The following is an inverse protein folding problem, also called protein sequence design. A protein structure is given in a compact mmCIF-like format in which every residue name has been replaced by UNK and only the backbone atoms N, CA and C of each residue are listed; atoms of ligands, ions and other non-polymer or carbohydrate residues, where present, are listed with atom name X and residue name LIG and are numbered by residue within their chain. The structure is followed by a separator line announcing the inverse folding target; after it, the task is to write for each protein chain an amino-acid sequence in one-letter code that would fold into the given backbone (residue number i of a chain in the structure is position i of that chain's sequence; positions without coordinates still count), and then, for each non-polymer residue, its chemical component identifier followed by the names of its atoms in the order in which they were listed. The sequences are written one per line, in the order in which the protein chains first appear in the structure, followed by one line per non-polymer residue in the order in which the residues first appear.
data_IF_601052131401
#
_entry.id   IF_601052131401
#
_cell.length_a   1.000
_cell.length_b   1.000
_cell.length_c   1.000
_cell.angle_alpha   90.00
_cell.angle_beta   90.00
_cell.angle_gamma   90.00
#
_symmetry.space_group_name_H-M   'P 1'
#
loop_
_entity.id
_entity.type
_entity.pdbx_description
1 polymer ?
#
# COMPACT_ATOMS: atom_id res chain seq x y z
N UNK A 1 17.83 -34.28 10.47
CA UNK A 1 16.59 -33.45 10.83
C UNK A 1 16.60 -32.15 10.62
N UNK A 2 17.93 -30.95 10.41
CA UNK A 2 17.55 -29.78 10.43
C UNK A 2 16.85 -29.30 8.75
N UNK A 3 16.70 -30.23 7.78
CA UNK A 3 16.09 -29.67 6.70
C UNK A 3 14.88 -30.06 7.02
N UNK A 4 13.79 -31.08 7.81
CA UNK A 4 12.64 -31.14 7.95
C UNK A 4 12.19 -29.80 8.29
N UNK A 5 12.85 -29.71 9.52
CA UNK A 5 12.48 -28.02 10.22
C UNK A 5 12.67 -26.94 9.23
N UNK A 6 13.23 -27.05 8.27
CA UNK A 6 13.68 -26.04 7.31
C UNK A 6 12.63 -25.66 5.91
N UNK A 7 12.36 -26.94 5.74
CA UNK A 7 10.84 -27.19 4.84
C UNK A 7 10.00 -26.83 5.64
N UNK A 8 9.34 -27.45 6.92
CA UNK A 8 8.30 -27.36 7.81
C UNK A 8 8.13 -25.31 7.90
N UNK A 9 9.19 -24.68 8.33
CA UNK A 9 9.62 -23.07 7.88
C UNK A 9 8.66 -22.41 7.14
N UNK A 10 9.42 -22.97 5.81
CA UNK A 10 9.09 -22.48 4.38
C UNK A 10 7.70 -23.00 4.24
N UNK A 11 6.82 -23.79 4.41
CA UNK A 11 5.47 -23.97 3.93
C UNK A 11 4.62 -23.14 5.14
N UNK A 12 5.08 -22.77 6.49
CA UNK A 12 4.32 -22.05 7.66
C UNK A 12 4.60 -20.37 6.90
N UNK A 13 5.55 -20.38 6.62
CA UNK A 13 5.46 -18.82 6.05
C UNK A 13 4.94 -18.38 4.88
N UNK A 14 4.96 -19.68 3.50
CA UNK A 14 4.29 -19.35 2.47
C UNK A 14 2.88 -18.99 2.98
N UNK A 15 2.15 -20.35 3.86
CA UNK A 15 0.96 -19.67 4.13
C UNK A 15 0.68 -18.58 5.10
N UNK A 16 0.90 -18.05 5.53
CA UNK A 16 1.44 -16.94 6.68
C UNK A 16 0.94 -15.42 5.40
N UNK A 17 1.76 -15.70 4.65
CA UNK A 17 1.93 -14.57 3.60
C UNK A 17 1.00 -14.21 2.56
N UNK A 18 0.76 -15.88 2.45
CA UNK A 18 -0.80 -16.04 1.75
C UNK A 18 -1.84 -15.40 1.86
N UNK A 19 -2.64 -15.95 3.44
CA UNK A 19 -3.14 -15.77 4.16
C UNK A 19 -3.47 -14.56 4.57
N UNK A 20 -1.84 -13.91 4.93
CA UNK A 20 -2.21 -12.10 5.97
C UNK A 20 -2.30 -11.19 4.36
N UNK A 21 -1.71 -11.85 3.30
CA UNK A 21 -1.80 -10.56 2.33
C UNK A 21 -3.36 -10.90 1.63
N UNK A 22 -3.90 -11.98 1.56
CA UNK A 22 -5.73 -11.82 1.07
C UNK A 22 -6.36 -11.23 2.29
N UNK A 23 -6.08 -11.21 3.72
CA UNK A 23 -6.85 -10.74 4.77
C UNK A 23 -6.39 -8.91 4.58
N UNK A 24 -5.10 -8.54 4.38
CA UNK A 24 -4.51 -6.95 3.96
C UNK A 24 -5.09 -6.45 2.99
N UNK A 25 -5.59 -7.14 1.45
CA UNK A 25 -6.15 -7.14 0.60
C UNK A 25 -7.71 -6.56 0.84
N UNK A 26 -8.01 -7.67 1.37
CA UNK A 26 -9.80 -7.65 1.63
C UNK A 26 -10.20 -6.26 2.57
N UNK A 27 -9.41 -6.20 3.53
CA UNK A 27 -9.25 -5.40 4.09
C UNK A 27 -9.01 -3.49 3.20
N UNK A 28 -7.95 -3.78 2.79
CA UNK A 28 -7.35 -2.39 1.60
C UNK A 28 -8.80 -1.74 0.76
N UNK A 29 -8.75 -2.98 0.47
CA UNK A 29 -10.34 -2.61 -1.02
C UNK A 29 -11.14 -2.44 -0.35
N UNK A 30 -11.94 -2.67 1.02
CA UNK A 30 -13.24 -2.38 1.80
C UNK A 30 -12.91 -1.00 1.94
N UNK A 31 -11.88 -0.65 2.65
CA UNK A 31 -11.57 0.62 3.44
C UNK A 31 -11.57 1.43 2.37
N UNK A 32 -10.79 1.14 1.32
CA UNK A 32 -10.97 2.39 -0.36
C UNK A 32 -12.01 2.75 -0.52
N UNK A 33 -12.81 1.66 -1.19
CA UNK A 33 -14.00 2.05 -1.12
C UNK A 33 -14.82 2.71 -0.32
N UNK A 34 -14.85 2.24 1.27
CA UNK A 34 -15.67 3.07 1.72
C UNK A 34 -15.39 4.47 1.97
N UNK A 35 -14.02 5.25 1.61
CA UNK A 35 -13.67 6.09 1.63
C UNK A 35 -13.94 7.17 -0.05
N UNK A 36 -14.06 6.17 -1.30
CA UNK A 36 -14.64 6.74 -2.33
C UNK A 36 -15.83 7.10 -2.14
N UNK A 37 -16.90 6.30 -1.52
CA UNK A 37 -18.83 6.24 -1.05
C UNK A 37 -18.58 7.65 -0.41
N UNK A 38 -17.83 7.78 1.14
CA UNK A 38 -17.90 8.89 1.99
C UNK A 38 -17.49 10.15 1.03
N UNK A 39 -16.53 10.38 0.25
CA UNK A 39 -15.74 11.13 -0.43
C UNK A 39 -17.28 11.72 -1.41
N UNK A 40 -18.26 10.56 -1.97
CA UNK A 40 -18.83 10.81 -3.62
C UNK A 40 -19.97 11.04 -2.66
N UNK A 41 -20.31 10.66 -1.89
CA UNK A 41 -22.01 10.54 -1.62
C UNK A 41 -22.26 11.86 -1.10
N UNK A 42 -21.28 12.38 -0.02
CA UNK A 42 -21.86 13.92 0.70
C UNK A 42 -21.39 14.84 -0.54
N UNK A 43 -22.63 15.80 -0.93
CA UNK A 43 -22.96 17.00 -1.50
C UNK A 43 -22.09 18.07 -1.43
N UNK A 44 -22.00 18.48 0.17
CA UNK A 44 -21.14 19.58 0.09
C UNK A 44 -19.60 19.09 0.20
N UNK A 45 -18.79 17.83 0.39
CA UNK A 45 -17.51 17.57 -0.38
C UNK A 45 -17.46 17.95 -1.81
N UNK A 46 -18.09 17.92 -2.99
CA UNK A 46 -17.90 18.15 -4.04
C UNK A 46 -17.18 19.34 -4.51
N UNK A 47 -17.63 20.16 -3.48
CA UNK A 47 -17.42 21.57 -3.82
C UNK A 47 -15.65 21.87 -3.20
N UNK A 48 -15.51 21.21 -2.27
CA UNK A 48 -14.22 20.81 -1.90
C UNK A 48 -12.96 20.40 -2.13
N UNK A 49 -11.95 20.97 -3.36
CA UNK A 49 -11.13 20.40 -4.16
C UNK A 49 -10.10 19.30 -2.91
N UNK A 50 -9.66 19.26 -1.64
CA UNK A 50 -9.51 18.58 -0.84
C UNK A 50 -9.95 16.68 -0.62
N UNK A 51 -11.25 16.72 -1.16
CA UNK A 51 -12.44 15.93 -1.28
C UNK A 51 -11.57 14.93 -2.49
N UNK A 52 -11.97 15.77 -3.51
CA UNK A 52 -11.67 15.42 -4.84
C UNK A 52 -9.79 15.18 -4.82
N UNK A 53 -8.99 15.33 -4.25
CA UNK A 53 -7.71 14.67 -4.09
C UNK A 53 -7.81 13.21 -3.47
N UNK A 54 -8.78 13.24 -1.90
CA UNK A 54 -8.63 11.94 -1.37
C UNK A 54 -9.67 11.01 -1.75
N UNK A 55 -10.85 10.56 -2.83
CA UNK A 55 -10.99 10.31 -3.53
C UNK A 55 -9.77 10.03 -4.71
N UNK A 56 -9.14 10.68 -5.38
CA UNK A 56 -8.52 10.07 -6.21
C UNK A 56 -6.85 9.16 -5.64
N UNK A 57 -6.73 9.88 -4.00
CA UNK A 57 -6.23 8.92 -3.76
C UNK A 57 -6.37 7.68 -3.44
N UNK A 58 -7.57 7.16 -2.69
CA UNK A 58 -8.19 6.47 -2.63
C UNK A 58 -8.39 5.72 -4.06
N UNK A 59 -8.53 5.60 -4.83
CA UNK A 59 -8.46 5.50 -6.46
C UNK A 59 -7.39 4.45 -6.72
N UNK A 60 -5.94 5.63 -6.56
CA UNK A 60 -4.91 4.73 -6.65
C UNK A 60 -4.14 3.94 -5.81
N UNK A 61 -5.03 4.01 -4.29
CA UNK A 61 -4.64 2.75 -3.43
C UNK A 61 -5.11 1.66 -3.71
N UNK A 62 -6.88 1.57 -4.18
CA UNK A 62 -7.18 0.56 -4.83
C UNK A 62 -6.21 0.10 -6.14
N UNK A 63 -5.91 0.90 -6.87
CA UNK A 63 -4.92 0.08 -8.22
C UNK A 63 -3.93 -0.60 -7.29
N UNK A 64 -3.04 0.58 -6.63
CA UNK A 64 -1.64 -0.28 -6.06
C UNK A 64 -1.88 -1.53 -5.30
N UNK A 65 -3.29 -1.98 -4.65
CA UNK A 65 -3.58 -3.20 -3.96
C UNK A 65 -3.55 -4.07 -4.47
N UNK A 66 -4.51 -3.88 -6.04
CA UNK A 66 -4.96 -4.65 -7.02
C UNK A 66 -4.16 -5.03 -7.67
N UNK A 67 -2.86 -3.91 -7.78
CA UNK A 67 -1.55 -4.71 -8.67
C UNK A 67 -0.65 -5.00 -8.26
N UNK A 68 -0.31 -4.74 -7.07
CA UNK A 68 1.09 -4.95 -6.19
C UNK A 68 0.91 -5.57 -4.99
N UNK A 69 -0.34 -5.90 -4.53
CA UNK A 69 -0.57 -6.90 -3.59
C UNK A 69 -1.02 -8.14 -4.24
N UNK A 70 -1.83 -8.61 -5.12
CA UNK A 70 -1.84 -9.52 -5.83
C UNK A 70 -1.26 -9.42 -7.14
N UNK A 71 -0.09 -9.31 -7.40
CA UNK A 71 0.94 -9.96 -8.15
C UNK A 71 1.66 -10.52 -7.56
N UNK A 72 1.92 -9.81 -6.14
CA UNK A 72 3.18 -10.47 -5.39
C UNK A 72 2.01 -11.87 -4.43
N UNK A 73 0.53 -12.00 -4.43
CA UNK A 73 0.38 -13.24 -4.05
C UNK A 73 0.23 -14.35 -5.12
N UNK A 74 0.11 -13.94 -6.30
CA UNK A 74 -0.25 -14.76 -7.64
C UNK A 74 1.65 -15.31 -7.77
N UNK A 75 2.00 -14.23 -7.87
CA UNK A 75 4.04 -15.14 -7.57
C UNK A 75 4.12 -15.73 -6.95
N UNK A 76 4.27 -15.32 -5.43
CA UNK A 76 4.81 -16.11 -4.38
C UNK A 76 4.08 -17.43 -3.95
N UNK A 77 2.76 -17.18 -4.06
CA UNK A 77 1.26 -18.37 -3.88
C UNK A 77 1.87 -19.20 -4.78
N UNK A 78 1.10 -18.41 -6.28
CA UNK A 78 1.10 -19.64 -7.19
C UNK A 78 1.71 -20.12 -8.22
N UNK A 79 3.12 -19.17 -8.11
CA UNK A 79 4.11 -19.15 -9.77
C UNK A 79 3.53 -19.11 -10.90
N UNK A 80 2.92 -17.86 -10.55
CA UNK A 80 1.93 -17.57 -12.05
C UNK A 80 2.74 -15.82 -12.15
N UNK A 81 3.55 -15.88 -13.22
CA UNK A 81 3.93 -14.01 -13.16
C UNK A 81 2.78 -13.47 -14.45
N UNK A 82 2.14 -13.08 -13.66
CA UNK A 82 1.53 -11.62 -14.26
C UNK A 82 2.08 -10.42 -15.30
N UNK A 83 3.43 -10.52 -14.72
CA UNK A 83 4.07 -9.36 -15.15
C UNK A 83 4.45 -9.01 -16.47
N UNK A 84 4.56 -10.63 -17.24
CA UNK A 84 4.67 -11.28 -18.88
C UNK A 84 3.64 -10.68 -19.20
N UNK A 85 2.29 -10.17 -18.75
CA UNK A 85 1.17 -10.16 -19.59
C UNK A 85 0.18 -8.87 -19.93
N UNK A 86 1.03 -7.91 -18.46
CA UNK A 86 0.84 -6.57 -18.25
C UNK A 86 1.24 -5.50 -18.88
N UNK A 87 2.65 -5.74 -19.65
CA UNK A 87 3.60 -4.56 -19.09
C UNK A 87 3.80 -3.48 -20.30
N UNK A 88 3.02 -3.17 -21.36
CA UNK A 88 2.79 -2.55 -22.22
C UNK A 88 1.29 -1.55 -21.82
N UNK A 89 0.49 -1.81 -21.56
CA UNK A 89 -0.78 -1.14 -21.72
C UNK A 89 -1.76 -0.42 -20.73
N UNK A 90 -1.46 -0.60 -19.59
CA UNK A 90 -1.79 -0.10 -18.28
C UNK A 90 -1.14 1.46 -18.16
N UNK A 91 0.40 1.50 -17.89
CA UNK A 91 1.42 2.63 -17.87
C UNK A 91 1.04 3.80 -18.56
N UNK A 92 0.39 3.70 -19.87
CA UNK A 92 0.36 4.79 -20.96
C UNK A 92 -1.05 5.21 -20.47
N UNK A 93 -2.08 4.35 -20.16
CA UNK A 93 -3.65 4.83 -19.94
C UNK A 93 -3.34 5.42 -18.20
N UNK A 94 -3.18 5.36 -17.66
CA UNK A 94 -2.66 5.59 -16.20
C UNK A 94 -1.70 7.48 -16.41
N UNK A 95 -1.00 7.21 -17.38
CA UNK A 95 -0.52 9.06 -17.73
C UNK A 95 -1.61 9.37 -17.94
N UNK A 96 -2.27 9.36 -19.03
CA UNK A 96 -2.99 10.14 -19.69
C UNK A 96 -4.49 10.36 -18.92
N UNK A 97 -4.81 9.72 -17.46
CA UNK A 97 -5.68 9.85 -16.64
C UNK A 97 -5.60 11.35 -15.88
N UNK A 98 -3.77 11.05 -15.59
CA UNK A 98 -3.23 11.82 -14.29
C UNK A 98 -3.14 13.84 -14.92
N UNK A 99 -2.61 13.66 -15.96
CA UNK A 99 -2.42 14.86 -16.67
C UNK A 99 -3.35 15.93 -16.88
N UNK A 100 -4.57 15.48 -16.71
CA UNK A 100 -6.07 16.71 -16.53
C UNK A 100 -6.55 17.06 -15.50
N UNK A 101 -5.49 16.75 -14.22
CA UNK A 101 -5.88 16.96 -12.49
C UNK A 101 -4.85 18.40 -12.29
N UNK A 102 -3.61 18.36 -12.79
CA UNK A 102 -2.55 18.89 -12.30
C UNK A 102 -2.66 20.40 -12.07
N UNK A 103 -3.57 20.96 -12.62
CA UNK A 103 -3.38 22.54 -12.13
C UNK A 103 -3.96 23.18 -10.73
N UNK A 104 -4.74 22.19 -9.77
CA UNK A 104 -5.52 22.69 -8.98
C UNK A 104 -4.94 22.24 -7.53
N UNK A 105 -3.63 21.62 -7.58
CA UNK A 105 -2.66 20.86 -6.60
C UNK A 105 -1.48 22.14 -6.25
N UNK A 106 -1.10 22.39 -5.05
CA UNK A 106 -0.27 22.37 -4.66
C UNK A 106 1.41 21.52 -5.23
N UNK A 107 1.33 21.10 -6.18
CA UNK A 107 2.07 19.71 -6.90
C UNK A 107 3.78 20.22 -6.55
N UNK A 108 4.07 21.25 -6.10
CA UNK A 108 5.22 21.56 -4.84
C UNK A 108 5.48 20.93 -3.96
N UNK A 109 4.04 20.72 -2.81
CA UNK A 109 4.39 20.08 -1.39
C UNK A 109 4.48 18.57 -1.77
N UNK A 110 2.94 18.35 -2.84
CA UNK A 110 2.96 17.03 -2.87
C UNK A 110 4.10 16.22 -3.63
N UNK A 111 4.81 16.97 -4.65
CA UNK A 111 6.26 16.34 -5.52
C UNK A 111 7.22 16.21 -4.16
N UNK A 112 7.33 17.35 -2.64
CA UNK A 112 8.26 17.30 -2.36
C UNK A 112 7.87 16.31 -1.03
N UNK A 113 7.05 15.78 -0.75
CA UNK A 113 6.48 14.23 0.09
C UNK A 113 6.70 13.73 -0.50
N UNK A 114 6.06 12.76 -1.17
CA UNK A 114 6.83 12.03 -2.55
C UNK A 114 7.52 11.94 -2.79
N UNK A 115 8.93 12.47 -2.98
CA UNK A 115 10.26 12.57 -2.77
C UNK A 115 10.97 11.70 -1.51
N UNK A 116 10.44 12.46 -0.94
CA UNK A 116 10.80 12.37 0.59
C UNK A 116 10.36 10.91 1.24
N UNK A 117 9.18 10.41 0.90
CA UNK A 117 8.97 8.82 0.60
C UNK A 117 9.56 8.15 -0.42
N UNK A 118 9.99 8.15 -1.25
CA UNK A 118 10.82 7.64 -2.13
C UNK A 118 12.31 7.55 -1.29
N UNK A 119 12.81 8.72 -0.85
CA UNK A 119 14.42 8.35 -0.62
C UNK A 119 13.71 7.63 0.83
N UNK A 120 12.98 7.49 1.55
CA UNK A 120 12.55 6.69 3.16
C UNK A 120 12.62 5.25 2.44
N UNK A 121 11.73 5.09 1.44
CA UNK A 121 11.59 3.59 1.01
C UNK A 121 12.88 3.06 0.19
N UNK A 122 13.91 3.82 -0.14
CA UNK A 122 15.36 3.47 -0.74
C UNK A 122 15.98 3.29 0.27
N UNK A 123 15.87 4.23 1.52
CA UNK A 123 17.01 3.78 2.71
C UNK A 123 16.90 2.54 3.15
N UNK A 124 15.42 2.39 3.64
CA UNK A 124 14.40 0.97 4.07
C UNK A 124 14.85 -0.06 3.54
N UNK A 125 14.83 -0.08 2.24
CA UNK A 125 15.53 -1.07 1.20
C UNK A 125 16.79 -1.44 1.29
N UNK A 126 17.91 -0.76 1.95
CA UNK A 126 19.25 -1.05 1.79
C UNK A 126 19.43 -2.32 2.50
N UNK A 127 18.55 -2.34 3.60
CA UNK A 127 19.11 -3.52 5.09
C UNK A 127 18.66 -4.81 4.74
N UNK A 128 17.34 -4.50 3.29
CA UNK A 128 16.66 -6.12 3.13
C UNK A 128 18.07 -6.52 2.20
N UNK A 129 18.40 -5.49 1.31
CA UNK A 129 19.36 -6.14 0.39
C UNK A 129 20.75 -6.81 0.66
N UNK A 130 20.75 -6.11 2.31
CA UNK A 130 22.46 -6.32 2.60
C UNK A 130 21.85 -7.33 3.76
N UNK A 131 20.75 -8.23 3.97
CA UNK A 131 20.67 -9.01 4.66
C UNK A 131 20.19 -10.25 4.14
N UNK A 132 19.83 -9.99 2.76
CA UNK A 132 18.78 -11.31 2.14
C UNK A 132 20.21 -11.90 1.20
N UNK A 133 20.43 -13.28 1.71
CA UNK A 133 21.66 -13.68 0.64
C UNK A 133 20.67 -14.75 0.18
N UNK A 134 20.86 -15.59 -1.46
CA UNK A 134 20.80 -16.86 -1.47
C UNK A 134 21.07 -17.53 -1.15
N UNK A 135 20.52 -18.71 -0.66
CA UNK A 135 21.34 -20.38 -0.07
C UNK A 135 20.69 -21.08 -0.75
N UNK A 136 21.92 -21.67 -1.22
CA UNK A 136 21.85 -22.79 -2.24
C UNK A 136 21.63 -24.09 -1.28
N UNK A 137 20.65 -24.56 -1.34
CA UNK A 137 19.75 -26.09 -0.32
C UNK A 137 21.16 -26.71 -1.12
N UNK A 138 21.97 -27.68 -0.32
CA UNK A 138 22.93 -28.80 -0.66
C UNK A 138 22.84 -29.77 -1.29
N UNK A 139 20.92 -29.98 -1.72
CA UNK A 139 21.03 -31.02 -1.94
C UNK A 139 19.23 -31.54 -3.25
N UNK A 140 18.77 -30.51 -3.26
CA UNK A 140 17.12 -30.16 -3.66
C UNK A 140 17.80 -29.50 -5.11
N UNK A 141 18.70 -28.30 -5.32
CA UNK A 141 18.90 -27.48 -6.56
C UNK A 141 17.97 -26.78 -6.88
N UNK A 142 17.23 -26.32 -5.81
CA UNK A 142 15.95 -25.11 -5.74
C UNK A 142 17.00 -23.91 -5.16
N UNK A 143 16.91 -22.54 -5.72
CA UNK A 143 17.72 -21.71 -5.14
C UNK A 143 16.45 -21.14 -4.29
N UNK A 144 16.83 -20.86 -2.30
CA UNK A 144 16.02 -19.96 -1.79
C UNK A 144 16.51 -18.49 -1.18
N UNK A 145 15.62 -17.65 -1.32
CA UNK A 145 15.89 -16.51 -0.82
C UNK A 145 15.70 -16.68 0.59
N UNK A 146 16.95 -16.66 1.95
CA UNK A 146 16.14 -16.16 3.02
C UNK A 146 16.88 -15.21 4.07
N UNK A 147 16.54 -14.49 5.14
CA UNK A 147 17.54 -13.48 5.43
C UNK A 147 19.04 -14.84 6.54
N UNK A 148 19.81 -13.93 6.43
CA UNK A 148 20.94 -14.64 6.93
C UNK A 148 21.03 -14.36 8.45
N UNK A 149 20.51 -13.09 8.79
CA UNK A 149 20.62 -13.33 10.30
C UNK A 149 19.23 -13.48 11.07
N UNK A 150 18.99 -14.08 11.92
CA UNK A 150 17.66 -14.16 12.67
C UNK A 150 17.45 -13.19 13.37
N UNK A 151 18.50 -12.35 13.87
CA UNK A 151 17.69 -10.71 14.90
C UNK A 151 17.14 -10.07 13.78
N UNK A 152 17.37 -10.10 12.36
CA UNK A 152 16.98 -9.11 11.33
C UNK A 152 15.82 -9.94 10.58
N UNK A 153 15.30 -11.32 10.67
CA UNK A 153 13.98 -11.66 10.33
C UNK A 153 12.87 -11.47 11.58
N UNK A 154 13.40 -11.56 12.80
CA UNK A 154 12.66 -11.18 14.29
C UNK A 154 12.27 -9.56 13.68
N UNK A 155 13.07 -8.87 13.66
CA UNK A 155 12.99 -6.99 13.41
C UNK A 155 12.44 -7.16 12.36
N UNK A 156 12.38 -7.52 11.02
CA UNK A 156 11.18 -7.67 9.90
C UNK A 156 10.23 -7.69 9.72
N UNK A 157 10.24 -8.78 10.81
CA UNK A 157 8.53 -9.16 11.09
C UNK A 157 7.72 -8.88 11.72
N UNK A 158 8.24 -8.52 12.80
CA UNK A 158 7.54 -7.62 13.84
C UNK A 158 7.55 -5.83 14.09
N UNK A 159 7.93 -5.25 13.34
CA UNK A 159 8.19 -4.11 13.17
C UNK A 159 8.29 -2.89 12.22
N UNK A 160 8.88 -3.55 10.61
CA UNK A 160 9.05 -2.85 9.46
C UNK A 160 7.17 -3.10 9.11
N UNK A 161 7.27 -4.00 8.75
CA UNK A 161 5.72 -4.90 8.34
C UNK A 161 4.63 -4.70 8.59
N UNK A 162 4.43 -4.94 9.93
CA UNK A 162 2.98 -4.17 10.29
C UNK A 162 3.30 -3.35 10.93
N UNK A 163 4.07 -2.32 11.41
CA UNK A 163 3.93 -0.78 12.20
C UNK A 163 4.13 0.07 10.88
N UNK A 164 5.08 -0.09 10.36
CA UNK A 164 5.23 0.79 9.45
C UNK A 164 4.62 0.82 8.03
N UNK A 165 4.20 -0.08 7.49
CA UNK A 165 3.44 -0.69 6.53
C UNK A 165 1.82 -0.70 6.43
N UNK A 166 1.49 -0.89 7.52
CA UNK A 166 0.15 -1.19 8.07
C UNK A 166 -0.45 -0.40 9.20
N UNK A 167 -0.03 -0.37 10.32
CA UNK A 167 -0.66 0.97 11.47
C UNK A 167 -0.33 2.00 11.23
N UNK A 168 0.40 2.70 11.15
CA UNK A 168 0.89 3.85 10.85
C UNK A 168 0.40 4.66 9.71
N UNK A 169 0.51 3.94 8.30
CA UNK A 169 -0.25 4.20 7.29
C UNK A 169 -1.99 4.20 7.56
N UNK A 170 -2.44 3.51 8.46
CA UNK A 170 -3.87 3.52 8.64
C UNK A 170 -4.30 4.33 9.81
N UNK A 171 -3.35 4.53 10.69
CA UNK A 171 -3.72 5.82 11.65
C UNK A 171 -3.54 7.11 10.75
N UNK A 172 -2.67 7.82 9.96
CA UNK A 172 -2.68 8.70 9.26
C UNK A 172 -3.91 8.87 8.60
N UNK A 173 -4.26 7.82 7.71
CA UNK A 173 -5.28 7.69 7.16
C UNK A 173 -6.57 8.17 8.01
N UNK A 174 -6.65 7.16 8.86
CA UNK A 174 -8.03 7.88 10.39
C UNK A 174 -8.07 8.87 10.29
N UNK A 175 -7.03 9.42 10.76
CA UNK A 175 -6.69 11.00 11.37
C UNK A 175 -6.95 11.76 10.50
N UNK A 176 -6.80 11.65 9.21
CA UNK A 176 -6.99 13.05 8.15
C UNK A 176 -8.07 12.64 8.10
N UNK A 177 -8.81 11.23 7.69
CA UNK A 177 -10.21 11.01 7.84
C UNK A 177 -11.32 12.01 8.24
N UNK A 178 -10.78 12.01 9.73
CA UNK A 178 -11.43 12.67 11.10
C UNK A 178 -11.96 14.34 10.71
N UNK A 179 -10.61 14.35 10.58
CA UNK A 179 -9.98 16.11 10.48
C UNK A 179 -10.80 16.67 9.32
N UNK A 180 -10.67 15.64 8.38
CA UNK A 180 -11.59 16.09 7.01
C UNK A 180 -13.14 15.89 7.49
N UNK A 181 -13.98 14.99 8.05
CA UNK A 181 -14.87 14.75 8.54
C UNK A 181 -15.32 16.31 9.54
N UNK A 182 -14.39 16.83 10.72
CA UNK A 182 -15.06 17.91 11.78
C UNK A 182 -14.99 18.80 10.54
N UNK A 183 -13.93 19.29 9.87
CA UNK A 183 -13.65 20.51 8.75
C UNK A 183 -14.74 20.40 8.20
N UNK A 184 -15.56 19.65 7.49
CA UNK A 184 -17.00 19.86 6.84
C UNK A 184 -18.23 19.87 7.62
N UNK A 185 -18.02 19.55 9.07
CA UNK A 185 -18.87 19.65 9.97
C UNK A 185 -19.39 21.27 10.08
N UNK A 186 -17.75 21.97 10.65
CA UNK A 186 -17.87 23.02 10.74
C UNK A 186 -18.02 23.93 9.68
N UNK A 187 -17.86 23.85 8.23
CA UNK A 187 -18.62 24.43 7.45
C UNK A 187 -20.32 24.23 7.21
N UNK A 188 -20.27 23.64 7.34
CA UNK A 188 -21.75 23.22 7.52
C UNK A 188 -22.54 24.40 8.38
N UNK A 189 -22.31 24.04 9.48
CA UNK A 189 -22.62 25.38 10.62
C UNK A 189 -22.34 26.68 10.44
N UNK A 190 -21.05 27.03 10.18
CA UNK A 190 -21.08 28.65 9.65
C UNK A 190 -21.94 29.17 8.53
N UNK A 191 -22.52 27.98 7.30
CA UNK A 191 -23.80 28.59 6.06
C UNK A 191 -24.74 28.25 6.91
N UNK A 192 -25.06 27.84 8.08
CA UNK A 192 -26.65 27.46 8.41
C UNK A 192 -26.44 29.04 9.32
N UNK A 193 -25.87 30.04 9.48
CA UNK A 193 -25.82 31.37 10.66
C UNK A 193 -26.27 32.46 9.62
N UNK A 194 -26.02 32.31 8.23
CA UNK A 194 -26.13 33.28 6.81
C UNK A 194 -27.67 33.08 6.44
N UNK A 195 -28.18 32.34 6.45
CA UNK A 195 -29.70 32.66 6.25
C UNK A 195 -30.74 33.01 7.10
N UNK A 196 -30.36 34.10 8.51
CA UNK A 196 -31.01 34.54 9.19
C UNK A 196 -31.15 36.15 9.25
#
# INVERSE_FOLDING_TARGET
MASIAVESFKLATNECNIYGGFFVFSIGIIGSILNIIIFSSLKTFREASTAFYMTVASAVNIFQLVFGLLTRILINGYNIDPTKTLSSMSIDQFLLLTNRWCHLCNLQLASRLIIIAVIVSFLHGIPVNLFQDLYPPLDTGQTSCSFTNIGYSIYYSRFPFPILLDILPLTVRITFGVLAFVNVRALHNRQAGMCR
#
